data_IF_761134715962
#
_entry.id   IF_761134715962
#
_cell.length_a   1.000
_cell.length_b   1.000
_cell.length_c   1.000
_cell.angle_alpha   90.00
_cell.angle_beta   90.00
_cell.angle_gamma   90.00
#
_symmetry.space_group_name_H-M   'P 1'
#
loop_
_entity.id
_entity.type
_entity.pdbx_description
1 polymer ?
#
# COMPACT_ATOMS: atom_id res chain seq x y z
N UNK A 1 -2.29 5.70 20.42
CA UNK A 1 -0.80 4.60 20.74
C UNK A 1 -0.63 2.81 20.48
N UNK A 2 -1.90 2.28 19.53
CA UNK A 2 -1.15 1.19 18.95
C UNK A 2 -0.12 1.91 18.10
N UNK A 3 0.21 2.89 16.98
CA UNK A 3 1.19 3.11 16.38
C UNK A 3 2.54 3.17 16.94
N UNK A 4 2.54 4.17 18.71
CA UNK A 4 3.43 4.35 19.51
C UNK A 4 3.58 3.48 19.99
N UNK A 5 2.80 2.54 20.13
CA UNK A 5 3.59 1.17 20.67
C UNK A 5 4.39 0.14 19.63
N UNK A 6 4.37 0.27 18.60
CA UNK A 6 5.15 -0.63 17.47
C UNK A 6 6.41 0.10 17.29
N UNK A 7 6.44 1.67 17.45
CA UNK A 7 8.28 2.11 17.05
C UNK A 7 9.16 1.57 17.91
N UNK A 8 8.91 1.14 18.98
CA UNK A 8 10.14 0.20 19.64
C UNK A 8 10.63 -0.64 18.84
N UNK A 9 9.59 -1.56 18.00
CA UNK A 9 10.16 -2.57 17.30
C UNK A 9 10.63 -2.00 15.83
N UNK A 10 9.59 -1.10 15.42
CA UNK A 10 9.74 -0.91 13.76
C UNK A 10 10.01 0.34 13.51
N UNK A 11 10.91 0.87 14.60
CA UNK A 11 11.28 2.91 13.75
C UNK A 11 12.24 2.17 12.66
N UNK A 12 12.49 3.39 11.55
CA UNK A 12 13.26 3.37 10.21
C UNK A 12 12.86 1.47 9.86
N UNK A 13 12.32 1.27 9.73
CA UNK A 13 11.86 -0.65 8.96
C UNK A 13 11.18 -0.50 8.35
N UNK A 14 10.22 0.08 7.81
CA UNK A 14 9.32 -0.04 6.78
C UNK A 14 9.30 0.73 5.70
N UNK A 15 9.76 -0.14 4.81
CA UNK A 15 9.72 0.22 3.45
C UNK A 15 8.17 0.84 2.44
N UNK A 16 7.11 0.58 3.23
CA UNK A 16 5.78 1.08 2.29
C UNK A 16 5.13 1.59 3.47
N UNK A 17 4.36 2.74 3.91
CA UNK A 17 3.37 2.97 4.77
C UNK A 17 1.93 3.47 3.78
N UNK A 18 1.36 2.19 3.55
CA UNK A 18 -0.32 2.08 3.23
C UNK A 18 -1.22 2.85 3.82
N UNK A 19 -1.78 3.75 4.34
CA UNK A 19 -3.14 4.24 4.70
C UNK A 19 -4.47 4.64 3.54
N UNK A 20 -5.47 4.66 4.38
CA UNK A 20 -6.74 5.06 3.75
C UNK A 20 -7.32 5.84 4.53
N UNK A 21 -7.48 6.89 5.06
CA UNK A 21 -7.74 7.56 6.48
C UNK A 21 -9.22 8.03 6.25
N UNK A 22 -10.01 8.42 7.23
CA UNK A 22 -11.26 8.71 6.82
C UNK A 22 -11.26 10.43 6.19
N UNK A 23 -12.20 10.26 4.94
CA UNK A 23 -12.62 11.27 3.87
C UNK A 23 -12.88 12.35 4.40
N UNK A 24 -13.70 12.75 5.60
CA UNK A 24 -14.34 13.63 6.09
C UNK A 24 -15.32 13.96 4.81
N UNK A 25 -16.37 13.53 4.33
CA UNK A 25 -16.93 14.37 3.79
C UNK A 25 -17.92 14.95 4.19
N UNK A 26 -18.13 16.48 3.13
CA UNK A 26 -19.49 17.35 4.12
C UNK A 26 -20.73 17.01 4.05
N UNK A 27 -21.15 15.81 3.66
CA UNK A 27 -22.29 15.48 3.72
C UNK A 27 -22.73 14.63 4.94
N UNK A 28 -23.84 14.55 5.50
CA UNK A 28 -24.37 14.60 6.95
C UNK A 28 -24.47 12.94 6.55
N UNK A 29 -24.62 12.15 5.70
CA UNK A 29 -24.59 10.79 5.23
C UNK A 29 -23.95 10.06 6.34
N UNK A 30 -23.69 9.72 7.75
CA UNK A 30 -23.10 8.49 8.40
C UNK A 30 -23.63 7.11 7.70
N UNK A 31 -22.69 6.89 7.00
CA UNK A 31 -23.32 5.75 6.17
C UNK A 31 -21.73 5.20 6.63
N UNK A 32 -20.87 5.45 7.28
CA UNK A 32 -19.95 4.73 7.51
C UNK A 32 -19.59 4.22 9.58
N UNK A 33 -18.99 2.78 9.31
CA UNK A 33 -19.37 2.29 10.72
C UNK A 33 -17.93 3.04 11.51
N UNK A 34 -17.51 4.48 11.14
CA UNK A 34 -16.23 5.00 11.62
C UNK A 34 -16.80 6.40 11.72
N UNK A 35 -16.17 7.64 13.40
CA UNK A 35 -16.83 8.81 12.52
C UNK A 35 -16.07 9.32 11.52
N UNK A 36 -16.48 10.03 10.44
CA UNK A 36 -16.50 10.34 9.17
C UNK A 36 -16.88 11.70 8.77
N UNK A 37 -16.77 12.66 9.40
CA UNK A 37 -17.67 13.83 9.79
C UNK A 37 -16.73 15.10 10.92
N UNK A 38 -16.02 15.29 10.61
CA UNK A 38 -14.25 16.29 11.32
C UNK A 38 -15.07 17.47 11.06
N UNK A 39 -15.09 18.62 11.89
CA UNK A 39 -14.64 19.77 11.26
C UNK A 39 -12.72 19.83 10.91
N UNK A 40 -12.96 20.53 10.08
CA UNK A 40 -11.54 20.51 9.41
C UNK A 40 -10.18 20.86 10.04
N UNK A 41 -10.04 21.48 11.11
CA UNK A 41 -8.97 21.91 11.69
C UNK A 41 -8.50 20.58 13.10
N UNK A 42 -9.98 20.02 13.19
CA UNK A 42 -9.58 18.56 13.87
C UNK A 42 -9.14 17.80 12.69
N UNK A 43 -9.89 17.60 12.06
CA UNK A 43 -8.74 16.07 11.21
C UNK A 43 -7.87 16.61 10.40
N UNK A 44 -7.11 17.87 9.98
CA UNK A 44 -5.89 18.08 10.08
C UNK A 44 -4.67 17.67 11.10
N UNK A 45 -5.38 18.19 12.47
CA UNK A 45 -4.46 17.75 13.65
C UNK A 45 -4.75 16.09 14.03
N UNK A 46 -5.35 14.95 13.32
CA UNK A 46 -5.87 13.99 13.57
C UNK A 46 -4.70 13.40 12.63
N UNK A 47 -4.46 13.99 11.32
CA UNK A 47 -4.00 13.89 10.52
C UNK A 47 -2.22 13.66 10.41
N UNK A 48 -2.27 15.20 10.91
CA UNK A 48 -0.74 15.65 11.29
C UNK A 48 -0.17 14.53 12.20
N UNK A 49 -0.56 14.51 13.31
CA UNK A 49 0.09 13.36 14.60
C UNK A 49 0.68 12.23 13.91
N UNK A 50 -0.36 11.39 13.12
CA UNK A 50 -0.35 10.23 12.22
C UNK A 50 0.79 9.87 11.44
N UNK A 51 0.61 11.26 10.73
CA UNK A 51 1.75 11.36 9.65
C UNK A 51 3.53 11.68 10.09
N UNK A 52 3.28 12.10 11.24
CA UNK A 52 4.48 12.36 11.96
C UNK A 52 5.05 11.02 12.73
N UNK A 53 4.15 10.01 12.85
CA UNK A 53 4.70 9.05 13.05
C UNK A 53 5.06 8.19 11.93
N UNK A 54 3.92 7.97 11.10
CA UNK A 54 4.59 7.04 9.95
C UNK A 54 5.92 7.72 9.13
N UNK A 55 6.43 9.08 9.59
CA UNK A 55 7.77 9.16 9.39
C UNK A 55 8.63 8.70 9.88
N UNK A 56 8.60 8.16 10.88
CA UNK A 56 9.84 7.28 11.72
C UNK A 56 9.64 6.28 11.56
N UNK A 57 8.51 5.97 11.14
CA UNK A 57 8.46 4.30 10.90
C UNK A 57 9.18 3.95 9.57
N UNK A 58 9.39 4.88 8.45
CA UNK A 58 9.99 4.44 7.06
C UNK A 58 11.69 4.52 7.00
N UNK A 59 11.69 3.29 6.33
CA UNK A 59 13.32 3.61 6.54
C UNK A 59 13.70 4.45 5.17
N UNK A 60 15.47 4.90 5.26
CA UNK A 60 15.80 5.99 4.40
C UNK A 60 15.46 5.74 2.94
N UNK A 61 14.54 5.22 2.32
CA UNK A 61 14.25 4.68 0.59
C UNK A 61 12.69 4.49 0.83
N UNK A 62 12.09 4.53 2.02
CA UNK A 62 10.70 4.44 2.50
C UNK A 62 9.70 4.89 1.69
N UNK A 63 8.48 4.82 1.56
CA UNK A 63 7.61 5.29 0.83
C UNK A 63 6.43 5.53 1.36
N UNK A 64 5.95 6.92 1.71
CA UNK A 64 4.68 6.82 1.77
C UNK A 64 3.56 7.19 0.77
N UNK A 65 1.97 6.29 0.87
CA UNK A 65 1.16 6.16 -0.07
C UNK A 65 -0.05 6.79 0.88
N UNK A 66 -1.11 7.61 0.53
CA UNK A 66 -1.98 8.23 1.43
C UNK A 66 -3.23 8.14 0.22
N UNK A 67 -4.02 7.06 0.35
CA UNK A 67 -5.07 7.16 0.03
C UNK A 67 -6.22 8.51 0.37
N UNK A 68 -6.79 9.15 -0.80
CA UNK A 68 -7.68 10.52 -0.46
C UNK A 68 -8.86 10.55 -1.33
N UNK A 69 -9.72 11.16 -1.66
CA UNK A 69 -10.33 11.85 -2.25
C UNK A 69 -10.34 13.28 -2.36
N UNK A 70 -11.25 14.12 -3.51
CA UNK A 70 -11.67 15.63 -3.23
C UNK A 70 -11.55 16.47 -2.11
N UNK A 71 -12.04 16.01 -0.59
CA UNK A 71 -12.87 16.89 0.06
C UNK A 71 -11.72 17.17 0.83
N UNK A 72 -10.69 16.53 1.11
CA UNK A 72 -9.63 17.14 1.59
C UNK A 72 -7.83 16.84 1.08
N UNK A 73 -8.07 16.13 0.13
CA UNK A 73 -6.53 16.12 -0.91
C UNK A 73 -6.07 16.79 -1.11
N UNK A 74 -6.67 18.51 -1.23
CA UNK A 74 -5.49 19.78 -1.29
C UNK A 74 -5.06 20.42 0.18
N UNK A 75 -5.58 19.98 1.04
CA UNK A 75 -5.32 20.33 2.86
C UNK A 75 -4.36 19.45 3.04
N UNK A 76 -4.61 18.34 2.90
CA UNK A 76 -3.45 16.96 2.84
C UNK A 76 -2.15 17.15 2.10
N UNK A 77 -2.40 17.40 1.26
CA UNK A 77 -0.58 17.35 0.41
C UNK A 77 0.00 18.53 1.16
N UNK A 78 -0.62 19.86 1.14
CA UNK A 78 -0.05 20.81 1.98
C UNK A 78 0.87 20.44 3.39
N UNK A 79 -0.17 19.66 4.36
CA UNK A 79 0.15 19.14 5.36
C UNK A 79 1.52 18.09 5.61
N UNK A 80 1.54 17.41 4.49
CA UNK A 80 2.45 16.09 3.86
C UNK A 80 3.91 17.00 3.49
N UNK A 81 3.78 18.12 2.21
CA UNK A 81 4.60 18.79 1.85
C UNK A 81 5.46 19.43 3.43
N UNK A 82 4.81 20.02 4.41
CA UNK A 82 5.02 20.87 5.34
C UNK A 82 5.87 19.28 6.78
N UNK A 83 5.50 18.36 6.74
CA UNK A 83 5.72 17.34 7.58
C UNK A 83 7.08 16.44 7.06
N UNK A 84 7.23 16.42 5.71
CA UNK A 84 7.93 15.69 4.53
C UNK A 84 9.11 16.79 3.66
N UNK A 85 9.17 17.64 4.58
CA UNK A 85 10.00 18.72 3.41
C UNK A 85 11.47 18.03 2.82
N UNK A 86 11.83 16.86 3.13
CA UNK A 86 12.89 16.54 1.97
C UNK A 86 12.42 15.40 1.05
N UNK A 87 11.25 14.93 0.93
CA UNK A 87 10.17 14.05 0.42
C UNK A 87 9.95 14.97 -1.04
N UNK A 88 9.55 14.21 -2.24
CA UNK A 88 8.73 14.38 -3.54
C UNK A 88 7.58 14.37 -3.02
N UNK A 89 6.34 14.87 -3.40
CA UNK A 89 4.74 14.78 -3.68
C UNK A 89 4.52 14.58 -4.11
N UNK A 90 3.51 13.54 -5.24
CA UNK A 90 3.21 13.30 -6.24
C UNK A 90 1.92 12.52 -5.92
N UNK A 91 0.70 13.26 -6.64
CA UNK A 91 -0.63 12.99 -6.65
C UNK A 91 -1.01 11.77 -8.30
N UNK A 92 -1.53 11.07 -7.39
CA UNK A 92 -1.81 10.20 -8.55
C UNK A 92 -3.83 10.12 -8.15
N UNK A 93 -4.10 10.67 -9.57
CA UNK A 93 -5.73 10.20 -9.86
C UNK A 93 -5.83 8.85 -10.21
N UNK A 94 -7.19 7.86 -9.15
CA UNK A 94 -7.28 6.74 -10.05
C UNK A 94 -8.65 6.58 -10.27
N UNK A 95 -9.15 6.39 -11.13
CA UNK A 95 -10.12 6.16 -11.62
C UNK A 95 -10.93 4.44 -10.96
N UNK A 96 -11.43 4.68 -9.60
CA UNK A 96 -11.99 4.26 -9.05
C UNK A 96 -13.82 3.55 -9.02
N UNK A 97 -14.57 4.64 -9.90
CA UNK A 97 -16.02 4.15 -10.00
C UNK A 97 -16.10 4.72 -11.26
N UNK A 98 -15.65 4.10 -12.71
CA UNK A 98 -15.95 4.92 -13.76
C UNK A 98 -17.16 5.19 -14.00
N UNK A 99 -18.17 4.63 -13.40
CA UNK A 99 -19.82 5.53 -13.25
C UNK A 99 -19.99 6.55 -13.14
N UNK A 100 -19.30 6.95 -12.41
CA UNK A 100 -19.14 8.02 -10.57
C UNK A 100 -20.53 8.15 -10.06
N UNK A 101 -19.92 8.58 -9.06
CA UNK A 101 -21.16 8.90 -8.25
C UNK A 101 -21.77 10.26 -8.15
N UNK A 102 -22.83 10.76 -8.82
CA UNK A 102 -23.74 11.82 -9.36
C UNK A 102 -23.11 12.86 -7.65
N UNK A 103 -23.15 14.21 -8.33
CA UNK A 103 -22.53 15.02 -7.44
C UNK A 103 -23.78 16.70 -8.17
N UNK A 104 -24.21 17.43 -7.59
CA UNK A 104 -25.25 18.29 -7.95
C UNK A 104 -24.35 19.21 -9.43
N UNK A 105 -23.56 19.30 -9.66
CA UNK A 105 -22.80 19.66 -10.54
C UNK A 105 -21.98 19.04 -11.85
N UNK A 106 -20.90 17.87 -10.90
CA UNK A 106 -20.06 16.82 -12.19
C UNK A 106 -20.96 15.35 -11.03
N UNK A 107 -20.43 14.42 -12.04
CA UNK A 107 -20.09 13.70 -11.68
C UNK A 107 -18.69 12.92 -11.24
N UNK A 108 -18.27 12.38 -10.19
CA UNK A 108 -17.28 11.93 -9.38
C UNK A 108 -16.59 10.64 -9.91
N UNK A 109 -15.95 10.83 -10.72
CA UNK A 109 -15.46 8.85 -10.93
C UNK A 109 -14.11 8.91 -10.11
N UNK A 110 -13.09 9.30 -10.02
CA UNK A 110 -11.98 9.35 -9.15
C UNK A 110 -11.62 9.34 -7.91
N UNK A 111 -10.71 9.19 -6.79
CA UNK A 111 -9.72 8.99 -5.68
C UNK A 111 -8.29 9.84 -5.95
N UNK A 112 -7.60 9.88 -5.42
CA UNK A 112 -6.68 10.13 -5.66
C UNK A 112 -5.48 8.98 -4.63
N UNK A 113 -4.38 8.70 -4.97
CA UNK A 113 -3.07 8.10 -3.85
C UNK A 113 -1.99 9.02 -3.98
N UNK A 114 -1.70 9.93 -2.78
CA UNK A 114 -0.75 10.65 -2.75
C UNK A 114 0.70 9.88 -2.53
N UNK A 115 1.55 10.17 -3.64
CA UNK A 115 2.74 9.21 -2.57
C UNK A 115 4.21 10.65 -2.38
N UNK A 116 4.53 9.73 -1.24
CA UNK A 116 5.70 10.82 -0.59
C UNK A 116 6.90 10.08 -0.93
N UNK A 117 7.72 10.91 -1.63
CA UNK A 117 8.95 9.51 -2.02
C UNK A 117 10.34 10.75 -1.64
N UNK A 118 11.46 9.76 -0.99
CA UNK A 118 12.63 10.78 -0.78
C UNK A 118 13.27 11.37 -1.99
N UNK A 119 13.48 12.33 -2.12
CA UNK A 119 13.83 13.30 -2.87
C UNK A 119 15.54 12.96 -3.37
N UNK A 120 15.69 12.67 -4.58
CA UNK A 120 16.92 12.69 -5.32
C UNK A 120 17.11 10.63 -5.35
N UNK A 121 15.90 10.02 -4.89
CA UNK A 121 16.30 8.36 -4.70
C UNK A 121 14.77 8.22 -5.74
N UNK A 122 15.33 7.39 -6.52
CA UNK A 122 14.66 6.34 -7.48
C UNK A 122 13.70 4.95 -7.01
N UNK A 123 13.00 5.64 -5.81
CA UNK A 123 12.25 4.44 -5.23
C UNK A 123 10.82 3.77 -5.72
N UNK A 124 10.19 4.44 -6.65
CA UNK A 124 9.24 3.93 -7.13
C UNK A 124 9.79 2.68 -8.67
N UNK A 125 9.53 1.69 -8.17
CA UNK A 125 9.90 0.29 -9.63
C UNK A 125 9.12 1.25 -10.79
N UNK A 126 9.68 -0.05 -11.78
CA UNK A 126 8.99 -0.06 -12.85
C UNK A 126 7.99 -0.70 -13.29
N UNK A 127 6.52 -0.17 -14.09
CA UNK A 127 5.48 -0.90 -14.38
C UNK A 127 5.77 -2.50 -15.23
N UNK A 128 5.23 -3.53 -14.97
CA UNK A 128 5.38 -4.53 -16.16
C UNK A 128 4.33 -4.14 -17.15
N UNK A 129 4.63 -3.48 -18.46
CA UNK A 129 3.79 -3.51 -19.49
C UNK A 129 2.78 -5.03 -20.24
N UNK A 130 1.72 -4.92 -20.20
CA UNK A 130 0.93 -6.18 -21.31
C UNK A 130 1.55 -5.95 -22.21
N UNK A 131 1.45 -7.15 -23.23
CA UNK A 131 2.01 -7.26 -24.50
C UNK A 131 1.26 -6.00 -25.41
N UNK A 132 -0.14 -5.91 -25.39
CA UNK A 132 -0.56 -4.62 -25.73
C UNK A 132 0.29 -4.04 -25.86
N UNK A 133 0.60 -3.11 -24.53
CA UNK A 133 1.56 -2.23 -24.17
C UNK A 133 2.94 -1.63 -24.78
N UNK A 134 2.94 -2.80 -25.73
CA UNK A 134 5.01 -3.31 -25.58
C UNK A 134 4.88 -2.67 -27.13
N UNK A 135 5.19 -1.38 -27.05
CA UNK A 135 5.82 -0.81 -28.53
C UNK A 135 7.28 -1.30 -29.00
N UNK A 136 6.88 -2.11 -29.95
CA UNK A 136 7.74 -3.09 -30.77
C UNK A 136 8.76 -2.38 -31.71
N UNK A 137 9.87 -2.66 -32.16
CA UNK A 137 10.64 -1.95 -32.80
C UNK A 137 11.91 -3.17 -33.23
N UNK A 138 12.24 -2.73 -34.62
CA UNK A 138 13.23 -3.37 -34.80
C UNK A 138 14.53 -3.54 -34.23
N UNK A 139 15.04 -4.70 -33.97
CA UNK A 139 16.24 -5.23 -32.92
C UNK A 139 17.40 -4.29 -34.33
N UNK A 140 17.43 -4.41 -35.42
CA UNK A 140 18.20 -3.29 -36.15
C UNK A 140 18.40 -1.72 -36.44
N UNK A 141 19.63 -1.71 -36.34
CA UNK A 141 19.63 -0.20 -35.70
C UNK A 141 19.55 0.43 -37.41
N UNK A 142 18.87 1.60 -37.56
CA UNK A 142 18.56 2.85 -38.55
C UNK A 142 19.22 4.24 -38.00
N UNK A 143 19.13 4.54 -39.58
CA UNK A 143 19.70 6.32 -39.33
C UNK A 143 21.32 6.45 -38.95
N UNK A 144 22.01 7.52 -38.74
CA UNK A 144 22.98 7.26 -38.55
C UNK A 144 23.98 6.62 -37.85
N UNK A 145 25.38 6.19 -37.86
CA UNK A 145 26.10 4.98 -37.11
C UNK A 145 25.02 3.82 -37.25
N UNK A 146 24.58 3.55 -38.35
CA UNK A 146 24.26 1.89 -38.59
C UNK A 146 24.50 0.74 -39.32
N UNK A 147 25.43 0.91 -39.98
CA UNK A 147 25.98 0.07 -40.72
C UNK A 147 27.12 -0.71 -40.02
N UNK A 148 27.33 -2.04 -40.49
CA UNK A 148 27.93 -2.90 -39.92
C UNK A 148 29.52 -2.68 -39.52
N UNK A 149 29.61 -1.64 -40.33
CA UNK A 149 31.28 -1.11 -40.25
C UNK A 149 31.48 0.14 -38.94
N UNK A 150 30.48 0.81 -38.47
CA UNK A 150 30.08 1.73 -37.37
C UNK A 150 30.82 0.80 -35.96
N UNK A 151 29.96 -0.67 -35.96
CA UNK A 151 30.27 -1.89 -34.64
C UNK A 151 30.60 -3.04 -35.43
N UNK A 152 31.33 -3.61 -35.65
CA UNK A 152 31.66 -4.92 -36.25
C UNK A 152 31.14 -6.06 -35.25
N UNK A 153 31.21 -6.06 -33.90
CA UNK A 153 30.66 -6.62 -32.99
C UNK A 153 29.44 -6.72 -32.61
N UNK A 154 28.59 -5.97 -33.58
CA UNK A 154 26.85 -5.81 -33.33
C UNK A 154 26.62 -6.50 -34.96
N UNK A 155 27.59 -7.71 -35.91
CA UNK A 155 27.19 -7.90 -36.80
C UNK A 155 26.94 -9.64 -36.26
N UNK A 156 26.07 -10.04 -36.27
CA UNK A 156 26.31 -11.65 -35.75
C UNK A 156 25.03 -12.19 -35.77
N UNK A 157 24.41 -13.59 -36.50
CA UNK A 157 23.37 -14.53 -36.66
C UNK A 157 22.63 -14.12 -35.31
N UNK A 158 20.99 -13.98 -35.42
CA UNK A 158 19.93 -14.35 -34.50
C UNK A 158 19.64 -15.56 -34.88
N UNK A 159 19.63 -16.78 -34.27
CA UNK A 159 19.76 -18.32 -34.32
C UNK A 159 17.50 -18.23 -33.90
N UNK A 160 17.12 -18.85 -35.11
CA UNK A 160 15.54 -19.02 -34.71
C UNK A 160 15.11 -20.41 -35.12
N UNK A 161 14.37 -21.38 -34.24
CA UNK A 161 13.74 -22.25 -34.57
C UNK A 161 12.66 -22.07 -34.21
N UNK A 162 11.32 -22.83 -35.35
CA UNK A 162 9.77 -23.01 -34.21
C UNK A 162 9.53 -21.35 -34.45
N UNK A 163 9.47 -20.20 -34.96
CA UNK A 163 9.42 -18.67 -34.61
C UNK A 163 9.71 -18.53 -33.14
N UNK A 164 10.95 -19.30 -32.77
CA UNK A 164 11.18 -18.67 -31.34
C UNK A 164 12.88 -18.44 -31.61
N UNK A 165 13.41 -17.80 -30.55
CA UNK A 165 14.90 -17.43 -30.71
C UNK A 165 15.55 -18.32 -29.80
N UNK A 166 16.25 -19.40 -30.37
CA UNK A 166 17.09 -20.31 -29.89
C UNK A 166 18.23 -19.98 -29.47
N UNK A 167 19.30 -18.70 -30.11
CA UNK A 167 20.00 -18.61 -29.31
C UNK A 167 21.01 -17.70 -30.34
N UNK A 168 22.15 -17.00 -29.91
CA UNK A 168 22.85 -16.22 -31.11
C UNK A 168 24.64 -16.92 -31.44
N UNK A 169 24.97 -16.47 -32.56
CA UNK A 169 25.94 -16.40 -33.24
C UNK A 169 27.05 -15.95 -33.11
N UNK A 170 28.68 -16.63 -33.33
CA UNK A 170 29.43 -15.50 -33.45
C UNK A 170 29.77 -14.28 -34.51
N UNK A 171 30.41 -13.59 -33.59
CA UNK A 171 30.72 -12.02 -34.49
C UNK A 171 31.06 -12.87 -36.00
N UNK A 172 30.09 -12.28 -36.58
CA UNK A 172 31.03 -12.48 -38.13
C UNK A 172 31.81 -11.95 -39.05
N UNK A 173 33.48 -12.68 -39.96
CA UNK A 173 34.37 -12.58 -39.95
C UNK A 173 33.90 -11.11 -40.95
N UNK A 174 34.93 -10.53 -41.13
CA UNK A 174 34.92 -9.37 -42.31
C UNK A 174 34.34 -9.65 -43.64
N UNK A 175 34.81 -10.61 -43.71
CA UNK A 175 34.82 -11.40 -45.11
C UNK A 175 33.65 -11.95 -45.02
N UNK A 176 32.84 -12.58 -44.60
CA UNK A 176 31.83 -13.04 -44.53
C UNK A 176 30.75 -12.17 -45.06
N UNK A 177 29.56 -12.49 -46.14
CA UNK A 177 28.74 -11.25 -46.46
C UNK A 177 27.49 -12.05 -46.70
N UNK A 178 26.57 -12.37 -45.96
CA UNK A 178 25.48 -13.54 -45.71
C UNK A 178 24.66 -12.82 -47.34
N UNK A 179 24.06 -13.93 -47.99
CA UNK A 179 23.41 -13.40 -49.30
C UNK A 179 21.96 -13.17 -49.07
N UNK A 180 21.26 -13.32 -47.51
CA UNK A 180 20.35 -12.16 -47.51
C UNK A 180 20.38 -12.60 -45.70
N UNK A 181 18.76 -11.24 -45.31
CA UNK A 181 18.67 -11.04 -44.45
C UNK A 181 18.24 -12.62 -43.57
N UNK A 182 17.59 -13.62 -43.76
CA UNK A 182 17.72 -14.84 -44.07
C UNK A 182 17.86 -16.19 -44.36
N UNK A 183 18.93 -16.52 -43.78
CA UNK A 183 19.66 -18.16 -44.30
C UNK A 183 18.76 -19.57 -43.51
N UNK A 184 18.65 -19.98 -44.23
CA UNK A 184 18.10 -21.20 -43.46
C UNK A 184 19.13 -22.40 -43.44
N UNK A 185 19.27 -22.86 -42.41
CA UNK A 185 20.28 -24.03 -42.25
C UNK A 185 19.49 -25.42 -41.95
N UNK A 186 19.05 -26.01 -42.34
CA UNK A 186 18.96 -27.25 -41.68
C UNK A 186 17.21 -26.92 -41.10
N UNK A 187 17.01 -27.24 -40.27
CA UNK A 187 15.37 -26.69 -39.49
C UNK A 187 15.77 -25.31 -38.76
N UNK A 188 17.01 -24.38 -38.49
CA UNK A 188 17.56 -23.33 -38.11
C UNK A 188 17.27 -22.54 -39.00
N UNK A 189 17.00 -21.38 -38.97
CA UNK A 189 16.94 -19.73 -39.83
C UNK A 189 18.57 -18.79 -38.57
N UNK A 190 19.12 -18.52 -40.08
CA UNK A 190 19.96 -17.14 -39.25
C UNK A 190 19.72 -16.17 -40.02
N UNK A 191 19.34 -15.36 -39.02
CA UNK A 191 19.06 -13.77 -38.98
C UNK A 191 19.91 -12.70 -39.17
N UNK A 192 20.21 -12.11 -40.10
CA UNK A 192 21.13 -11.20 -40.07
C UNK A 192 20.61 -9.59 -39.89
N UNK A 193 21.77 -8.97 -39.68
CA UNK A 193 20.81 -7.18 -39.66
C UNK A 193 21.10 -6.88 -41.34
N UNK A 194 20.31 -7.31 -42.07
CA UNK A 194 20.62 -6.26 -43.57
C UNK A 194 18.95 -6.14 -43.32
N UNK A 195 18.75 -4.56 -44.17
CA UNK A 195 17.81 -3.91 -44.42
C UNK A 195 17.25 -4.40 -46.24
N UNK A 196 16.24 -4.11 -45.91
CA UNK A 196 15.04 -4.29 -47.28
C UNK A 196 16.05 -3.73 -48.75
N UNK A 197 17.36 -3.41 -48.80
CA UNK A 197 18.16 -2.52 -50.03
C UNK A 197 19.49 -3.82 -49.86
N UNK A 198 19.40 -4.92 -49.15
CA UNK A 198 20.82 -5.76 -49.07
C UNK A 198 21.69 -4.84 -48.34
N UNK A 199 21.65 -3.67 -47.61
CA UNK A 199 22.68 -3.17 -47.22
C UNK A 199 22.99 -3.57 -45.63
N UNK A 200 24.21 -4.05 -45.20
CA UNK A 200 24.55 -4.65 -43.80
C UNK A 200 24.56 -3.62 -43.16
N UNK A 201 23.77 -3.85 -41.96
CA UNK A 201 23.49 -2.83 -40.93
C UNK A 201 24.20 -3.59 -39.87
N UNK A 202 23.69 -3.12 -38.66
CA UNK A 202 24.25 -3.24 -37.42
C UNK A 202 22.60 -3.88 -36.46
N UNK A 203 23.15 -4.80 -35.67
CA UNK A 203 22.17 -5.15 -34.32
C UNK A 203 22.68 -3.60 -33.80
N UNK A 204 21.15 -3.10 -32.33
CA UNK A 204 21.79 -2.47 -31.49
C UNK A 204 22.53 -2.51 -30.31
N UNK A 205 22.46 -3.85 -30.34
CA UNK A 205 23.15 -4.59 -29.08
C UNK A 205 24.53 -5.23 -29.79
N UNK A 206 25.67 -5.37 -29.19
CA UNK A 206 26.70 -6.26 -29.06
C UNK A 206 26.43 -7.21 -28.83
N UNK A 207 27.40 -8.14 -29.41
CA UNK A 207 27.05 -9.90 -29.35
C UNK A 207 27.39 -10.42 -27.78
N UNK A 208 28.29 -9.67 -27.25
CA UNK A 208 28.51 -10.14 -25.44
C UNK A 208 27.22 -9.44 -24.99
N UNK A 209 26.47 -8.28 -25.30
CA UNK A 209 25.79 -7.92 -24.23
C UNK A 209 24.16 -8.56 -24.64
N UNK A 210 24.07 -8.79 -26.17
CA UNK A 210 22.68 -9.33 -26.49
C UNK A 210 21.62 -10.49 -25.63
N UNK A 211 22.12 -11.11 -24.93
CA UNK A 211 22.22 -12.25 -24.11
C UNK A 211 20.87 -11.62 -22.76
N UNK A 212 21.74 -10.67 -22.70
CA UNK A 212 21.20 -9.61 -20.60
C UNK A 212 19.52 -9.20 -21.39
N UNK A 213 18.90 -9.37 -22.70
CA UNK A 213 18.33 -8.46 -23.14
C UNK A 213 16.95 -9.74 -24.03
N UNK A 214 17.44 -10.98 -23.84
CA UNK A 214 16.54 -12.09 -24.60
C UNK A 214 15.28 -11.91 -24.31
N UNK A 215 14.83 -11.81 -23.14
CA UNK A 215 13.65 -11.58 -22.83
C UNK A 215 13.09 -10.25 -23.41
N UNK A 216 13.57 -9.66 -23.87
CA UNK A 216 12.80 -8.27 -24.82
C UNK A 216 12.47 -8.76 -26.32
N UNK A 217 13.56 -10.03 -26.89
CA UNK A 217 13.13 -9.73 -28.01
C UNK A 217 11.83 -10.70 -28.39
N UNK A 218 11.97 -10.18 -29.47
CA UNK A 218 10.62 -11.59 -30.28
C UNK A 218 11.00 -11.32 -31.90
N UNK A 219 10.56 -13.02 -32.51
CA UNK A 219 10.59 -13.45 -34.15
C UNK A 219 9.27 -12.52 -35.00
N UNK A 220 9.57 -11.78 -35.69
CA UNK A 220 8.46 -10.88 -36.91
C UNK A 220 8.64 -11.95 -37.70
N UNK A 221 7.93 -12.42 -38.65
CA UNK A 221 7.11 -13.45 -39.56
C UNK A 221 7.42 -12.06 -40.39
N UNK A 222 8.31 -11.86 -42.11
CA UNK A 222 7.91 -10.73 -42.99
C UNK A 222 7.73 -11.68 -44.14
N UNK A 223 7.94 -11.11 -45.40
CA UNK A 223 7.65 -11.87 -46.76
C UNK A 223 8.73 -12.12 -47.17
N UNK A 224 9.75 -11.78 -46.54
CA UNK A 224 11.12 -12.01 -47.24
C UNK A 224 11.94 -12.87 -46.01
N UNK A 225 11.06 -13.66 -45.03
CA UNK A 225 11.73 -14.67 -43.66
C UNK A 225 11.39 -14.00 -42.07
N UNK A 226 12.49 -13.76 -41.44
CA UNK A 226 12.08 -13.60 -40.14
C UNK A 226 13.33 -11.70 -39.98
N UNK A 227 12.19 -10.99 -39.16
CA UNK A 227 12.67 -10.19 -38.38
C UNK A 227 13.05 -10.08 -37.17
N UNK A 228 13.97 -9.76 -36.52
CA UNK A 228 13.67 -9.36 -34.87
C UNK A 228 13.59 -8.30 -34.54
N UNK A 229 12.74 -7.85 -33.84
CA UNK A 229 12.06 -6.65 -32.73
C UNK A 229 12.81 -7.26 -31.59
N UNK A 230 12.68 -5.95 -30.68
CA UNK A 230 12.88 -5.48 -29.40
C UNK A 230 11.30 -4.38 -28.69
N UNK A 231 11.03 -5.34 -27.61
CA UNK A 231 10.34 -4.43 -26.97
C UNK A 231 10.38 -4.33 -25.78
N UNK A 232 10.65 -3.46 -24.97
CA UNK A 232 10.44 -2.89 -23.65
C UNK A 232 9.20 -3.24 -22.81
N UNK A 233 9.28 -4.96 -22.15
CA UNK A 233 7.94 -5.00 -21.22
C UNK A 233 7.89 -4.53 -19.79
N UNK A 234 8.36 -3.28 -19.99
CA UNK A 234 8.71 -2.30 -18.35
C UNK A 234 8.29 -0.96 -18.80
N UNK A 235 7.71 -0.14 -17.64
CA UNK A 235 7.89 1.46 -18.57
C UNK A 235 7.41 2.02 -16.92
N UNK A 236 7.31 3.55 -17.35
CA UNK A 236 7.30 4.29 -15.71
C UNK A 236 5.48 4.40 -15.61
N UNK A 237 5.23 4.57 -14.22
CA UNK A 237 3.84 4.78 -14.02
C UNK A 237 3.56 6.40 -14.46
N UNK A 238 2.40 6.65 -14.91
CA UNK A 238 1.01 7.77 -15.36
C UNK A 238 0.76 8.19 -13.95
N UNK A 239 0.37 9.26 -14.40
CA UNK A 239 -0.24 9.76 -13.37
C UNK A 239 -1.74 9.50 -13.42
N UNK A 240 -2.43 9.00 -13.95
CA UNK A 240 -3.58 8.65 -13.85
C UNK A 240 -3.72 7.56 -14.53
N UNK A 241 -4.34 6.53 -13.53
CA UNK A 241 -4.92 5.39 -13.64
C UNK A 241 -5.72 4.62 -13.93
N UNK A 242 -6.32 4.38 -15.26
CA UNK A 242 -7.94 4.18 -15.38
C UNK A 242 -8.18 3.04 -15.94
N UNK A 243 -6.95 2.06 -15.61
CA UNK A 243 -7.62 0.54 -15.98
C UNK A 243 -9.15 -0.18 -15.33
N UNK A 244 -10.35 -1.26 -15.77
CA UNK A 244 -10.76 -1.47 -15.12
C UNK A 244 -10.80 -2.16 -13.58
N UNK A 245 -9.61 -3.05 -13.51
CA UNK A 245 -9.79 -3.60 -12.63
C UNK A 245 -9.08 -2.46 -11.11
N UNK A 246 -9.29 -1.36 -11.53
CA UNK A 246 -9.39 0.06 -10.30
C UNK A 246 -10.80 -0.24 -9.44
N UNK A 247 -12.04 -0.47 -10.18
CA UNK A 247 -13.46 -0.47 -9.61
C UNK A 247 -13.43 -1.08 -8.45
N UNK A 248 -13.89 -0.14 -7.67
CA UNK A 248 -13.81 -0.52 -6.00
C UNK A 248 -15.36 -1.54 -5.98
N UNK A 249 -16.36 -1.29 -6.74
CA UNK A 249 -17.89 -1.65 -6.45
C UNK A 249 -17.22 -3.36 -6.96
N UNK A 250 -16.52 -3.91 -8.02
CA UNK A 250 -16.93 -4.89 -8.26
C UNK A 250 -14.84 -5.31 -7.31
N UNK A 251 -13.90 -5.18 -7.03
CA UNK A 251 -12.64 -5.40 -7.22
C UNK A 251 -12.84 -4.96 -5.13
N UNK A 252 -13.42 -4.40 -4.95
CA UNK A 252 -13.50 -3.34 -3.34
C UNK A 252 -14.99 -4.49 -3.04
N UNK A 253 -16.12 -3.97 -2.96
CA UNK A 253 -17.20 -4.47 -2.49
C UNK A 253 -17.79 -6.07 -2.66
N UNK A 254 -17.56 -6.21 -4.06
CA UNK A 254 -17.92 -7.66 -4.41
C UNK A 254 -17.34 -8.40 -3.98
N UNK A 255 -15.80 -8.26 -3.67
CA UNK A 255 -15.10 -9.39 -3.59
C UNK A 255 -14.65 -9.24 -2.21
N UNK A 256 -15.32 -8.32 -1.07
CA UNK A 256 -14.96 -8.75 -0.28
C UNK A 256 -15.91 -9.34 0.64
N UNK A 257 -17.22 -9.21 -0.30
CA UNK A 257 -18.38 -9.90 0.72
C UNK A 257 -18.13 -11.25 0.15
N UNK A 258 -17.92 -12.04 -0.89
CA UNK A 258 -17.27 -13.33 -1.17
C UNK A 258 -16.55 -13.57 -0.54
N UNK A 259 -15.08 -12.77 0.37
CA UNK A 259 -14.31 -13.38 1.37
C UNK A 259 -15.05 -13.32 2.78
N UNK A 260 -16.02 -12.51 2.93
CA UNK A 260 -16.57 -12.23 4.34
C UNK A 260 -17.89 -12.43 3.87
N UNK A 261 -18.86 -13.22 3.85
CA UNK A 261 -20.34 -13.18 3.34
C UNK A 261 -21.30 -11.82 4.83
N UNK A 262 -20.64 -12.41 5.55
CA UNK A 262 -21.26 -11.20 6.62
C UNK A 262 -21.15 -9.49 7.10
N UNK A 263 -19.87 -9.42 6.02
CA UNK A 263 -19.47 -8.08 6.61
C UNK A 263 -20.59 -6.71 6.17
N UNK A 264 -20.31 -5.78 7.40
CA UNK A 264 -20.33 -4.43 7.59
C UNK A 264 -19.88 -3.26 7.22
N UNK A 265 -18.73 -4.31 6.64
CA UNK A 265 -18.00 -2.99 6.13
C UNK A 265 -18.63 -2.56 4.67
N UNK A 266 -18.18 -0.72 4.73
CA UNK A 266 -18.87 -0.01 3.62
C UNK A 266 -17.67 0.62 2.70
N UNK A 267 -17.60 0.72 1.20
CA UNK A 267 -16.33 0.98 0.81
C UNK A 267 -15.28 0.31 0.63
N UNK A 268 -14.90 -0.88 0.82
CA UNK A 268 -13.38 -1.37 0.80
C UNK A 268 -12.78 -0.88 -0.63
N UNK A 269 -11.42 -0.75 -0.22
CA UNK A 269 -10.82 -0.12 -1.62
C UNK A 269 -10.59 -1.08 -2.84
N UNK A 270 -10.56 -1.26 -3.70
CA UNK A 270 -10.55 -2.12 -4.88
C UNK A 270 -9.24 -2.72 -4.63
N UNK A 271 -9.26 -4.10 -4.37
CA UNK A 271 -7.67 -4.97 -4.14
C UNK A 271 -6.23 -4.40 -5.45
N UNK A 272 -6.91 -4.78 -6.67
CA UNK A 272 -6.11 -4.50 -7.53
C UNK A 272 -5.05 -2.53 -7.46
N UNK A 273 -6.01 -1.30 -6.72
CA UNK A 273 -5.09 -0.42 -6.39
C UNK A 273 -4.33 -0.32 -5.09
N UNK A 274 -4.50 -0.94 -4.38
CA UNK A 274 -3.43 -1.43 -3.31
C UNK A 274 -2.32 -2.14 -3.54
N UNK A 275 -2.72 -2.90 -4.54
CA UNK A 275 -1.86 -4.15 -5.05
C UNK A 275 -1.01 -3.09 -5.74
N UNK A 276 -1.22 -2.08 -6.99
CA UNK A 276 -0.63 -1.26 -7.86
C UNK A 276 0.28 -0.04 -7.03
N UNK A 277 -0.53 0.13 -5.94
CA UNK A 277 0.06 1.72 -5.00
C UNK A 277 2.08 0.77 -4.06
N UNK A 278 1.32 -0.55 -3.61
CA UNK A 278 2.50 -1.02 -2.59
C UNK A 278 3.37 -2.03 -3.74
N UNK A 279 3.02 -2.70 -4.88
CA UNK A 279 4.11 -3.32 -5.34
C UNK A 279 4.77 -2.32 -6.36
N UNK A 280 4.06 -1.58 -6.52
CA UNK A 280 5.14 -0.04 -7.16
C UNK A 280 6.53 0.52 -6.63
N UNK A 281 6.42 0.48 -4.80
CA UNK A 281 7.64 0.85 -3.73
C UNK A 281 7.98 -0.81 -4.12
N UNK A 282 7.74 -2.03 -3.47
CA UNK A 282 8.67 -3.17 -2.99
C UNK A 282 8.60 -4.06 -3.93
N UNK A 283 8.21 -3.64 -5.67
CA UNK A 283 8.41 -5.39 -6.28
C UNK A 283 10.14 -5.62 -6.06
N UNK A 284 10.73 -4.68 -6.57
CA UNK A 284 12.77 -5.66 -6.27
C UNK A 284 12.63 -5.91 -4.14
N UNK A 285 12.31 -5.34 -3.46
CA UNK A 285 12.31 -5.56 -2.22
C UNK A 285 11.28 -6.97 -2.04
N UNK A 286 12.28 -8.06 -1.73
CA UNK A 286 10.59 -9.50 -1.98
C UNK A 286 10.27 -9.87 -0.48
N UNK A 287 11.50 -8.96 0.77
CA UNK A 287 11.28 -9.30 2.32
C UNK A 287 10.62 -7.49 2.65
N UNK A 288 10.52 -6.84 2.59
CA UNK A 288 9.95 -5.31 2.41
C UNK A 288 8.57 -5.47 3.50
N UNK A 289 8.50 -5.00 4.78
CA UNK A 289 7.36 -4.42 5.54
C UNK A 289 6.87 -3.51 5.12
N UNK A 290 5.41 -3.88 4.92
CA UNK A 290 4.47 -2.95 4.94
C UNK A 290 3.64 -2.71 6.23
N UNK A 291 3.09 -1.11 6.71
CA UNK A 291 2.29 -0.99 7.14
C UNK A 291 0.94 0.32 6.91
N UNK A 292 0.10 -0.63 7.72
CA UNK A 292 -1.16 0.21 7.35
C UNK A 292 -1.84 0.71 8.89
N UNK A 293 -2.30 1.44 9.19
CA UNK A 293 -2.87 2.03 10.53
C UNK A 293 -4.09 2.61 9.99
N UNK A 294 -4.92 2.37 9.22
CA UNK A 294 -6.38 2.45 8.93
C UNK A 294 -6.78 1.23 8.34
N UNK A 295 -6.00 -0.07 8.89
CA UNK A 295 -6.19 -1.60 8.18
C UNK A 295 -7.71 -1.77 7.40
N UNK A 296 -8.94 -0.56 7.91
CA UNK A 296 -10.30 -1.24 7.52
C UNK A 296 -10.55 -2.87 6.77
N UNK A 297 -11.01 -2.84 6.00
CA UNK A 297 -11.53 -4.27 5.88
C UNK A 297 -10.12 -5.39 5.24
N UNK A 298 -9.01 -5.04 5.67
CA UNK A 298 -7.70 -5.42 5.66
C UNK A 298 -7.39 -5.75 3.91
N UNK A 299 -7.88 -4.94 3.30
CA UNK A 299 -7.37 -4.39 1.44
C UNK A 299 -5.82 -4.57 1.57
N UNK A 300 -4.94 -4.49 2.63
CA UNK A 300 -3.30 -4.00 2.65
C UNK A 300 -2.89 -5.50 2.74
N UNK A 301 -3.20 -6.42 3.65
CA UNK A 301 -2.67 -7.62 3.86
C UNK A 301 -3.08 -8.56 2.65
N UNK A 302 -4.28 -8.42 2.24
CA UNK A 302 -4.70 -9.40 0.99
C UNK A 302 -3.53 -8.65 0.11
N UNK A 303 -3.51 -7.81 -0.13
CA UNK A 303 -2.15 -7.49 -1.45
C UNK A 303 -1.00 -7.77 -1.17
N UNK A 304 -0.61 -7.32 0.13
CA UNK A 304 0.62 -8.21 0.29
C UNK A 304 0.55 -9.70 -0.05
N UNK A 305 -0.02 -10.21 0.24
CA UNK A 305 -0.30 -11.86 0.08
C UNK A 305 -0.19 -12.03 -1.69
N UNK A 306 -1.32 -11.43 -2.04
CA UNK A 306 -1.27 -11.67 -3.38
C UNK A 306 0.15 -10.98 -4.22
N UNK A 307 0.86 -10.22 -3.51
CA UNK A 307 1.89 -9.75 -4.54
C UNK A 307 3.30 -11.16 -4.47
N UNK A 308 3.15 -11.66 -3.03
CA UNK A 308 4.18 -12.56 -2.45
C UNK A 308 3.50 -13.78 -3.48
N UNK A 309 2.80 -14.45 -3.20
CA UNK A 309 2.32 -15.47 -4.36
C UNK A 309 2.47 -15.03 -6.08
N UNK A 310 2.46 -13.92 -6.16
CA UNK A 310 2.75 -13.99 -7.69
C UNK A 310 4.72 -13.66 -7.92
N UNK A 311 5.50 -13.47 -7.18
CA UNK A 311 6.70 -13.65 -7.34
C UNK A 311 7.76 -14.50 -6.69
N UNK A 312 6.53 -14.64 -5.52
CA UNK A 312 7.61 -15.46 -4.65
C UNK A 312 8.46 -15.09 -3.43
N UNK A 313 7.81 -13.57 -3.20
CA UNK A 313 8.31 -12.94 -2.25
C UNK A 313 7.85 -13.30 -0.94
N UNK A 314 8.71 -12.58 0.25
CA UNK A 314 8.08 -12.93 1.67
C UNK A 314 8.21 -11.74 2.26
N UNK A 315 7.15 -10.58 1.74
CA UNK A 315 7.04 -9.18 2.12
C UNK A 315 6.01 -9.85 3.58
N UNK A 316 6.39 -8.60 4.69
CA UNK A 316 5.35 -9.05 5.91
C UNK A 316 4.51 -8.11 5.74
N UNK A 317 3.40 -7.57 6.61
CA UNK A 317 2.72 -6.77 6.63
C UNK A 317 1.96 -6.24 8.52
N UNK A 318 1.84 -4.90 8.37
CA UNK A 318 1.35 -4.68 9.90
C UNK A 318 -0.32 -3.80 9.03
N UNK A 319 -0.79 -4.60 9.88
CA UNK A 319 -2.46 -3.61 10.01
C UNK A 319 -2.45 -3.51 11.25
N UNK A 320 -3.17 -2.01 11.80
CA UNK A 320 -3.62 -1.51 12.88
C UNK A 320 -4.79 -0.64 12.73
N UNK A 321 -6.01 -1.18 13.60
CA UNK A 321 -7.30 -0.95 13.42
C UNK A 321 -7.95 -0.97 14.58
N UNK A 322 -9.11 0.55 14.92
CA UNK A 322 -9.33 0.69 16.13
C UNK A 322 -10.88 0.40 16.14
N UNK A 323 -11.18 -0.19 14.96
CA UNK A 323 -13.08 -0.76 15.38
C UNK A 323 -13.03 -2.06 15.56
N UNK A 324 -14.40 -2.07 16.14
CA UNK A 324 -14.76 -3.56 16.69
C UNK A 324 -14.41 -4.78 15.07
N UNK A 325 -14.87 -4.23 14.07
CA UNK A 325 -15.00 -4.95 12.36
C UNK A 325 -13.83 -5.56 12.59
N UNK A 326 -12.78 -5.40 13.56
CA UNK A 326 -11.34 -5.78 13.12
C UNK A 326 -11.50 -7.41 13.25
N UNK A 327 -12.23 -7.68 13.57
CA UNK A 327 -12.33 -9.20 14.17
C UNK A 327 -13.07 -9.85 13.31
N UNK A 328 -14.14 -8.73 12.75
CA UNK A 328 -14.99 -9.72 12.12
C UNK A 328 -15.04 -9.44 10.60
N UNK A 329 -14.19 -8.42 9.96
CA UNK A 329 -13.92 -7.92 8.67
C UNK A 329 -12.12 -8.21 8.20
N UNK A 330 -11.84 -7.10 9.05
CA UNK A 330 -10.30 -7.26 8.66
C UNK A 330 -9.24 -8.78 8.91
N UNK A 331 -9.47 -9.54 9.68
CA UNK A 331 -8.88 -10.42 10.11
C UNK A 331 -9.35 -11.78 9.73
N UNK A 332 -11.15 -11.61 9.19
CA UNK A 332 -11.23 -13.12 8.85
C UNK A 332 -11.42 -12.79 7.36
N UNK A 333 -11.08 -11.93 6.46
CA UNK A 333 -10.65 -11.74 5.52
C UNK A 333 -9.22 -11.99 5.18
N UNK A 334 -8.15 -11.64 6.09
CA UNK A 334 -7.05 -11.79 5.77
C UNK A 334 -6.86 -13.66 6.11
N UNK A 335 -7.57 -13.88 6.83
CA UNK A 335 -7.65 -15.47 7.23
C UNK A 335 -8.01 -16.43 6.15
N UNK A 336 -8.89 -15.59 5.63
CA UNK A 336 -9.42 -16.89 4.36
C UNK A 336 -8.75 -16.65 2.89
N UNK A 337 -7.70 -15.20 3.19
CA UNK A 337 -6.92 -15.40 2.09
C UNK A 337 -5.71 -16.16 2.30
N UNK A 338 -5.16 -16.29 3.42
CA UNK A 338 -3.73 -16.53 3.70
C UNK A 338 -4.36 -18.72 3.75
N UNK A 339 -5.60 -19.43 3.97
CA UNK A 339 -5.85 -20.24 3.63
C UNK A 339 -5.99 -20.55 2.43
N UNK A 340 -6.38 -19.66 1.60
CA UNK A 340 -6.52 -20.23 0.08
C UNK A 340 -5.17 -20.01 -0.85
N UNK A 341 -3.94 -18.93 -0.63
CA UNK A 341 -2.73 -18.75 -0.80
C UNK A 341 -1.47 -18.38 -0.65
N UNK A 342 -1.56 -18.86 0.44
CA UNK A 342 -0.39 -18.97 1.89
C UNK A 342 -1.17 -19.72 2.85
N UNK A 343 -1.12 -20.88 2.74
CA UNK A 343 -1.68 -22.28 4.02
C UNK A 343 -0.19 -22.17 4.88
N UNK A 344 1.16 -22.13 4.30
CA UNK A 344 2.04 -22.28 5.85
C UNK A 344 2.27 -21.17 6.29
N UNK A 345 1.70 -19.39 5.93
CA UNK A 345 2.34 -18.48 6.66
C UNK A 345 1.18 -18.52 7.85
N UNK A 346 1.44 -17.56 8.60
CA UNK A 346 0.93 -16.97 10.16
C UNK A 346 0.34 -15.47 9.91
N UNK A 347 -0.39 -15.20 10.56
CA UNK A 347 -1.03 -14.31 11.07
C UNK A 347 -1.40 -13.83 12.81
N UNK A 348 -0.01 -13.21 13.14
CA UNK A 348 -0.82 -13.00 14.69
C UNK A 348 -1.37 -11.85 15.06
N UNK A 349 -2.71 -11.72 16.06
CA UNK A 349 -3.68 -10.59 16.28
C UNK A 349 -2.86 -10.43 17.47
N UNK A 350 -3.35 -9.17 17.80
CA UNK A 350 -2.93 -8.26 19.19
C UNK A 350 -3.78 -7.50 19.41
N UNK A 351 -4.40 -7.47 20.68
CA UNK A 351 -4.74 -6.34 21.68
C UNK A 351 -4.63 -5.80 22.38
N UNK A 352 -4.46 -4.35 22.40
CA UNK A 352 -4.46 -3.98 23.42
C UNK A 352 -4.58 -3.96 24.71
N UNK A 353 -4.09 -4.65 25.95
CA UNK A 353 -4.85 -4.30 27.07
C UNK A 353 -5.41 -2.97 27.86
N UNK A 354 -6.65 -3.06 27.75
CA UNK A 354 -7.64 -1.99 28.17
C UNK A 354 -7.21 -1.73 29.89
N UNK A 355 -7.55 -0.54 30.45
CA UNK A 355 -7.49 0.09 31.09
C UNK A 355 -8.32 1.13 31.35
N UNK A 356 -8.44 1.98 31.42
CA UNK A 356 -9.26 3.60 31.27
C UNK A 356 -9.79 3.52 30.05
N UNK A 357 -9.34 2.51 29.18
CA UNK A 357 -10.30 2.23 27.66
C UNK A 357 -11.81 1.71 28.35
N UNK A 358 -11.83 0.79 29.08
CA UNK A 358 -12.99 0.14 29.54
C UNK A 358 -14.27 1.28 30.23
N UNK A 359 -14.07 1.91 30.99
CA UNK A 359 -14.32 3.60 31.26
C UNK A 359 -14.77 4.17 30.39
N UNK A 360 -13.74 4.31 28.97
CA UNK A 360 -14.19 5.02 28.42
C UNK A 360 -16.03 4.09 27.27
N UNK A 361 -15.44 2.93 27.33
CA UNK A 361 -16.99 2.31 27.08
C UNK A 361 -17.82 2.41 27.66
N UNK A 362 -17.64 2.60 28.69
CA UNK A 362 -18.71 2.09 29.89
C UNK A 362 -19.42 3.83 29.48
N UNK A 363 -18.83 4.67 29.61
CA UNK A 363 -19.67 6.23 29.30
C UNK A 363 -20.04 6.20 28.41
N UNK A 364 -19.22 6.01 26.96
CA UNK A 364 -20.16 6.22 26.32
C UNK A 364 -21.58 4.92 25.87
N UNK A 365 -21.60 4.31 26.53
CA UNK A 365 -22.52 3.31 26.44
C UNK A 365 -23.48 3.71 27.56
N UNK A 366 -23.85 4.81 28.20
CA UNK A 366 -24.39 4.97 29.37
C UNK A 366 -25.32 5.19 28.97
N UNK A 367 -27.24 5.32 29.44
CA UNK A 367 -28.09 5.61 29.02
C UNK A 367 -29.13 6.62 29.48
N UNK A 368 -28.08 6.52 31.09
CA UNK A 368 -29.21 7.61 31.95
C UNK A 368 -27.57 8.07 33.32
N UNK A 369 -28.29 9.11 33.95
CA UNK A 369 -27.47 9.74 35.00
C UNK A 369 -26.86 8.94 36.21
N UNK A 370 -27.70 7.62 36.26
CA UNK A 370 -27.46 6.71 37.56
C UNK A 370 -26.08 5.74 37.54
N UNK A 371 -26.02 5.50 35.84
CA UNK A 371 -24.80 4.56 35.53
C UNK A 371 -23.56 5.64 35.37
N UNK A 372 -23.75 6.83 34.71
CA UNK A 372 -22.62 7.50 34.68
C UNK A 372 -22.50 8.32 36.20
N UNK A 373 -23.23 7.76 37.30
CA UNK A 373 -22.50 8.26 38.98
C UNK A 373 -22.08 7.08 39.34
N UNK A 374 -22.40 5.77 38.41
CA UNK A 374 -21.72 4.72 39.38
C UNK A 374 -20.50 4.32 38.63
N UNK A 375 -20.07 5.10 37.71
CA UNK A 375 -18.66 5.45 36.72
C UNK A 375 -18.29 6.24 37.71
N UNK A 376 -18.66 7.62 37.58
CA UNK A 376 -17.83 8.27 38.53
C UNK A 376 -17.30 8.22 39.79
N UNK A 377 -18.48 6.99 40.62
CA UNK A 377 -18.00 7.10 41.65
C UNK A 377 -16.67 5.97 41.58
N UNK A 378 -16.56 4.98 40.76
CA UNK A 378 -15.62 4.05 40.93
C UNK A 378 -14.36 4.68 40.00
N UNK A 379 -14.54 5.55 39.16
CA UNK A 379 -12.93 6.52 38.84
C UNK A 379 -12.52 7.19 39.89
N UNK A 380 -13.49 7.58 40.91
CA UNK A 380 -13.06 8.83 41.76
C UNK A 380 -12.10 7.14 42.62
N UNK A 381 -12.62 6.23 43.20
CA UNK A 381 -12.03 5.05 43.95
C UNK A 381 -10.81 4.17 43.71
N UNK A 382 -10.75 4.35 42.23
CA UNK A 382 -9.88 3.55 41.68
C UNK A 382 -8.54 4.33 41.17
N UNK A 383 -8.79 5.87 41.43
CA UNK A 383 -7.29 6.64 40.97
C UNK A 383 -7.55 6.47 39.37
N UNK A 384 -8.52 6.48 38.26
CA UNK A 384 -8.62 6.28 36.93
C UNK A 384 -8.64 7.89 36.63
N UNK A 385 -8.63 9.10 37.65
CA UNK A 385 -8.52 10.49 37.56
C UNK A 385 -7.13 11.24 37.02
N UNK A 386 -7.57 11.62 35.93
CA UNK A 386 -6.22 12.33 35.73
C UNK A 386 -5.91 13.35 36.71
N UNK A 387 -4.29 12.94 37.06
CA UNK A 387 -3.66 13.84 38.24
C UNK A 387 -4.37 15.93 38.10
N UNK A 388 -4.50 15.94 37.55
CA UNK A 388 -4.72 17.91 37.03
C UNK A 388 -6.10 18.33 37.75
N UNK A 389 -7.22 16.75 38.05
CA UNK A 389 -8.22 17.18 38.68
C UNK A 389 -8.88 16.62 40.05
N UNK A 390 -9.05 17.29 40.47
CA UNK A 390 -8.74 17.24 42.41
C UNK A 390 -10.43 16.86 42.35
N UNK A 391 -10.80 15.86 43.09
CA UNK A 391 -12.07 15.03 43.35
C UNK A 391 -13.24 16.43 44.10
N UNK A 392 -12.59 17.03 44.79
CA UNK A 392 -13.26 17.91 45.77
C UNK A 392 -13.56 19.18 45.10
N UNK A 393 -12.72 19.23 44.19
CA UNK A 393 -13.63 20.80 42.94
C UNK A 393 -15.02 19.90 42.31
N UNK A 394 -14.81 18.41 41.85
CA UNK A 394 -15.80 18.37 41.58
C UNK A 394 -16.80 17.94 42.35
N UNK A 395 -16.54 17.75 43.53
CA UNK A 395 -17.85 17.42 44.23
C UNK A 395 -18.68 19.33 44.77
N UNK A 396 -17.60 20.03 44.90
CA UNK A 396 -18.38 21.59 45.31
C UNK A 396 -19.06 22.12 44.10
N UNK A 397 -19.07 21.05 42.39
CA UNK A 397 -19.59 21.52 41.51
C UNK A 397 -20.78 20.51 41.12
N UNK A 398 -21.43 19.53 42.31
CA UNK A 398 -22.19 18.54 41.92
C UNK A 398 -23.54 19.27 41.77
N UNK A 399 -24.10 20.12 41.83
CA UNK A 399 -24.95 20.60 41.28
C UNK A 399 -25.52 21.12 40.05
N UNK A 400 -24.14 21.94 39.78
CA UNK A 400 -24.25 22.20 38.34
C UNK A 400 -23.50 20.97 37.06
N UNK A 401 -22.91 20.02 37.36
CA UNK A 401 -22.78 18.70 37.11
C UNK A 401 -24.10 18.13 36.86
N UNK A 402 -25.17 18.23 38.01
CA UNK A 402 -26.20 17.47 37.63
C UNK A 402 -27.33 18.07 37.00
N UNK A 403 -27.05 19.36 36.62
CA UNK A 403 -27.99 19.92 35.76
C UNK A 403 -28.00 20.22 33.89
N UNK A 404 -26.50 19.09 34.14
CA UNK A 404 -26.07 18.98 32.64
C UNK A 404 -26.60 17.69 31.97
N UNK A 405 -27.24 18.19 30.76
CA UNK A 405 -27.51 16.79 29.53
C UNK A 405 -26.84 15.64 29.39
N UNK A 406 -27.51 14.85 29.73
CA UNK A 406 -26.21 13.45 29.95
C UNK A 406 -25.28 13.70 28.67
N UNK A 407 -25.31 13.89 27.44
CA UNK A 407 -23.74 13.88 26.49
C UNK A 407 -23.09 15.23 26.85
N UNK A 408 -23.28 15.90 27.77
CA UNK A 408 -22.68 16.89 28.35
C UNK A 408 -21.80 16.51 29.98
N UNK A 409 -22.51 15.54 30.38
CA UNK A 409 -22.40 14.66 31.25
C UNK A 409 -21.02 13.31 30.79
N UNK A 410 -21.29 13.08 30.20
CA UNK A 410 -20.40 12.03 29.66
C UNK A 410 -19.00 12.57 28.98
N UNK A 411 -19.42 14.01 28.78
CA UNK A 411 -18.22 14.55 27.71
C UNK A 411 -17.16 15.11 28.98
N UNK A 412 -17.89 15.68 29.77
CA UNK A 412 -17.20 15.97 31.07
C UNK A 412 -16.38 14.84 31.90
N UNK A 413 -17.37 13.57 31.97
CA UNK A 413 -16.67 12.39 32.25
C UNK A 413 -15.51 11.54 31.71
N UNK A 414 -15.47 11.95 30.38
CA UNK A 414 -13.90 11.78 29.47
C UNK A 414 -13.10 12.60 29.41
N UNK A 415 -13.38 14.01 30.20
CA UNK A 415 -12.21 14.85 30.28
C UNK A 415 -11.45 14.49 31.41
N UNK A 416 -11.87 14.47 32.34
CA UNK A 416 -11.52 14.52 33.52
C UNK A 416 -10.60 12.60 33.88
N UNK A 417 -11.04 12.01 33.20
CA UNK A 417 -10.84 10.96 32.95
C UNK A 417 -8.86 10.70 32.98
N UNK A 418 -8.04 9.64 33.33
CA UNK A 418 -6.53 10.10 32.77
C UNK A 418 -6.48 9.23 31.56
N UNK A 419 -6.18 10.15 30.77
CA UNK A 419 -6.14 9.88 29.27
C UNK A 419 -4.71 8.97 28.72
N UNK A 420 -3.72 9.11 30.07
CA UNK A 420 -2.13 8.61 29.99
C UNK A 420 -2.36 6.93 30.19
N UNK A 421 -3.53 6.41 31.11
CA UNK A 421 -3.69 5.07 31.49
C UNK A 421 -4.43 4.78 30.36
N UNK A 422 -5.19 4.75 29.63
CA UNK A 422 -6.20 4.18 28.72
C UNK A 422 -6.07 2.40 28.33
N UNK A 423 -4.51 2.12 28.38
CA UNK A 423 -4.24 1.14 28.16
C UNK A 423 -2.57 0.65 28.96
N UNK A 424 -3.00 -0.70 29.36
CA UNK A 424 -1.77 -1.28 30.02
C UNK A 424 -0.42 -0.67 29.49
N UNK A 425 0.77 -0.16 30.59
CA UNK A 425 1.81 0.10 29.89
C UNK A 425 2.54 -0.83 29.73
N UNK A 426 3.59 -1.56 29.14
CA UNK A 426 4.77 -2.24 28.73
C UNK A 426 5.64 -2.33 30.17
N UNK A 427 5.89 -1.29 31.11
CA UNK A 427 6.70 -1.28 32.31
C UNK A 427 6.01 -2.04 33.10
N UNK A 428 4.36 -1.83 33.34
CA UNK A 428 3.59 -2.32 33.96
C UNK A 428 2.68 -3.77 33.86
N UNK A 429 3.43 -4.25 33.15
CA UNK A 429 3.43 -5.81 33.19
C UNK A 429 3.08 -6.62 33.56
N UNK A 430 3.55 -6.74 34.81
CA UNK A 430 3.85 -7.91 35.63
C UNK A 430 2.95 -7.26 37.11
N UNK A 431 2.62 -6.21 37.07
CA UNK A 431 1.17 -5.55 37.90
C UNK A 431 0.01 -6.63 38.43
N UNK A 432 0.09 -7.53 39.42
CA UNK A 432 -0.76 -8.12 39.56
C UNK A 432 -2.77 -7.56 39.14
N UNK A 433 -2.37 -6.23 39.38
CA UNK A 433 -3.95 -5.23 39.50
C UNK A 433 -4.47 -5.42 38.06
N UNK A 434 -3.33 -5.91 37.08
CA UNK A 434 -3.84 -5.78 35.61
C UNK A 434 -4.55 -7.20 35.06
N UNK A 435 -4.44 -7.67 35.54
CA UNK A 435 -4.60 -9.88 35.39
C UNK A 435 -3.96 -10.16 33.94
N UNK A 436 -3.22 -9.90 33.66
CA UNK A 436 -2.49 -10.17 32.50
C UNK A 436 -1.75 -11.65 32.40
N UNK A 437 -2.32 -12.40 31.61
CA UNK A 437 -1.46 -13.83 31.80
C UNK A 437 -0.09 -13.90 31.59
N UNK A 438 0.53 -15.01 32.21
CA UNK A 438 1.88 -15.34 31.95
C UNK A 438 1.97 -15.38 30.50
N UNK A 439 0.93 -16.34 29.14
CA UNK A 439 1.38 -16.46 28.39
C UNK A 439 1.19 -14.79 27.50
N UNK A 440 0.51 -14.18 27.40
CA UNK A 440 0.21 -12.75 27.00
C UNK A 440 1.61 -11.80 27.45
N UNK A 441 2.23 -12.15 28.75
CA UNK A 441 3.67 -11.27 29.23
C UNK A 441 4.92 -11.95 28.56
N UNK A 442 4.86 -13.24 28.20
CA UNK A 442 5.73 -13.74 27.41
C UNK A 442 5.83 -13.26 26.04
N UNK A 443 4.66 -13.31 26.16
CA UNK A 443 4.17 -13.62 24.28
C UNK A 443 4.77 -11.50 23.72
N UNK A 444 4.37 -10.68 24.92
CA UNK A 444 4.94 -9.40 24.89
C UNK A 444 6.17 -8.97 24.86
N UNK A 445 6.85 -9.59 25.32
CA UNK A 445 8.49 -10.06 25.80
C UNK A 445 9.06 -9.90 24.51
N UNK A 446 8.54 -11.04 24.00
CA UNK A 446 8.76 -11.74 22.54
C UNK A 446 8.98 -10.42 21.89
N UNK A 447 7.67 -10.08 21.64
CA UNK A 447 7.47 -9.07 20.66
C UNK A 447 8.79 -8.20 20.20
N UNK A 448 9.08 -7.65 21.33
CA UNK A 448 9.86 -6.52 22.10
C UNK A 448 10.96 -6.42 21.85
N UNK A 449 11.45 -8.04 22.03
CA UNK A 449 12.75 -8.57 21.93
C UNK A 449 13.46 -9.16 20.45
N UNK A 450 12.49 -9.74 19.82
CA UNK A 450 13.56 -9.93 18.78
C UNK A 450 13.41 -9.05 17.29
N UNK A 451 14.24 -7.89 17.60
CA UNK A 451 14.39 -6.43 17.12
C UNK A 451 15.95 -6.39 16.78
#
# INVERSE_FOLDING_TARGET
MVISSLLKRYEGRVKCVYIDPPYNPTSNANTFAYNNSFNRSTWLVFMKTRLQMAKRFLTSDGVLIVAIDKNEQPRLQILIEEIFPEYDVDCITVIHNPRGTIGTNFSYTHEYAIFVTPKGKKTICSRTLSEDEIEWSPLRNWGGESLRTDAKNCFYPIIVKDEKIIGFGDVSDDAFHPTSQTEQHGDKYYIYPIDTKGIERKWRYARQTVESIFDLLRVKKTKAGYDIEIGKNFGTYKTVWTDSKFDASVNGTQLLKDLVPNTVFSYPKSLYTVIECVNSVVKEDKDALILDFFGGSGTTGHAVMEINKQDGGHRRFILAEQMDYVETDTLVRNLNVLKEIAPESTIAFFQLAKLNQTIVEEIEAATDDAILSDIYGRMVKSGFISYKVNPADIDAAADDYSALALDDKKRFLMEILDKNLLYVNYCDIDDEEFDISDEDKAFTRSFYREG
#
